data_IF_559400935614
#
_entry.id   IF_559400935614
#
_cell.length_a   1.000
_cell.length_b   1.000
_cell.length_c   1.000
_cell.angle_alpha   90.00
_cell.angle_beta   90.00
_cell.angle_gamma   90.00
#
_symmetry.space_group_name_H-M   'P 1'
#
loop_
_entity.id
_entity.type
_entity.pdbx_description
1 polymer ?
#
# COMPACT_ATOMS: atom_id res chain seq x y z
N UNK A 1 -41.24 47.32 15.64
CA UNK A 1 -40.73 48.59 15.84
C UNK A 1 -39.07 48.39 15.22
N UNK A 2 -38.61 48.90 13.77
CA UNK A 2 -37.55 48.16 13.36
C UNK A 2 -36.36 49.24 13.90
N UNK A 3 -35.34 49.20 14.63
CA UNK A 3 -34.27 49.87 14.16
C UNK A 3 -33.47 50.15 13.11
N UNK A 4 -33.28 51.55 12.94
CA UNK A 4 -32.68 51.77 12.06
C UNK A 4 -31.07 51.16 11.93
N UNK A 5 -30.77 50.66 10.35
CA UNK A 5 -29.75 50.44 10.55
C UNK A 5 -28.80 51.14 9.88
N UNK A 6 -27.75 51.50 10.85
CA UNK A 6 -26.69 53.06 10.84
C UNK A 6 -25.87 52.23 9.98
N UNK A 7 -25.95 52.80 8.63
CA UNK A 7 -25.17 53.09 7.19
C UNK A 7 -23.90 53.25 7.80
N UNK A 8 -22.98 52.48 8.11
CA UNK A 8 -21.56 52.75 8.27
C UNK A 8 -21.21 53.40 7.32
N UNK A 9 -20.13 54.77 7.38
CA UNK A 9 -20.41 56.04 6.72
C UNK A 9 -18.60 55.53 6.27
N UNK A 10 -18.46 56.08 5.15
CA UNK A 10 -16.91 55.48 4.24
C UNK A 10 -15.82 55.77 5.14
N UNK A 11 -15.83 56.50 6.35
CA UNK A 11 -14.43 55.89 6.81
C UNK A 11 -14.58 54.67 7.96
N UNK A 12 -15.74 54.07 8.56
CA UNK A 12 -15.90 53.28 8.97
C UNK A 12 -15.80 52.00 7.65
N UNK A 13 -16.04 51.83 6.57
CA UNK A 13 -15.90 51.04 5.57
C UNK A 13 -14.83 51.04 5.62
N UNK A 14 -13.07 52.08 5.74
CA UNK A 14 -12.11 51.88 5.02
C UNK A 14 -11.63 50.96 6.42
N UNK A 15 -11.94 51.64 7.74
CA UNK A 15 -11.48 50.81 8.93
C UNK A 15 -11.59 49.89 9.03
N UNK A 16 -12.46 49.07 8.51
CA UNK A 16 -13.53 47.76 8.03
C UNK A 16 -12.68 46.64 7.54
N UNK A 17 -11.77 47.28 6.36
CA UNK A 17 -11.47 46.94 5.15
C UNK A 17 -9.77 46.65 5.64
N UNK A 18 -9.09 48.15 6.41
CA UNK A 18 -8.17 47.83 6.52
C UNK A 18 -7.66 46.62 7.79
N UNK A 19 -8.78 46.30 8.40
CA UNK A 19 -8.53 45.51 9.38
C UNK A 19 -8.69 43.95 9.19
N UNK A 20 -9.54 43.70 8.23
CA UNK A 20 -10.06 42.43 7.46
C UNK A 20 -8.35 42.31 6.74
N UNK A 21 -8.14 43.36 5.97
CA UNK A 21 -6.60 43.14 5.52
C UNK A 21 -5.80 42.28 6.40
N UNK A 22 -5.56 43.43 7.55
CA UNK A 22 -4.92 43.35 8.60
C UNK A 22 -4.95 41.20 8.74
N UNK A 23 -5.92 41.22 9.29
CA UNK A 23 -6.27 40.15 9.89
C UNK A 23 -5.87 39.06 8.81
N UNK A 24 -6.12 39.15 7.51
CA UNK A 24 -5.51 38.59 6.51
C UNK A 24 -4.36 37.94 6.03
N UNK A 25 -3.33 39.38 6.58
CA UNK A 25 -2.20 38.90 6.44
C UNK A 25 -1.23 38.29 7.64
N UNK A 26 -2.05 38.76 8.78
CA UNK A 26 -1.66 37.76 9.64
C UNK A 26 -2.28 36.80 9.92
N UNK A 27 -3.12 36.35 9.54
CA UNK A 27 -3.34 34.66 9.82
C UNK A 27 -3.12 34.33 8.48
N UNK A 28 -2.66 34.67 7.10
CA UNK A 28 -2.85 33.73 6.09
C UNK A 28 -1.74 33.97 5.79
N UNK A 29 -0.78 34.67 5.91
CA UNK A 29 0.69 35.02 5.37
C UNK A 29 1.58 34.51 6.78
N UNK A 30 1.78 35.40 7.29
CA UNK A 30 2.55 35.80 8.54
C UNK A 30 2.43 34.53 9.71
N UNK A 31 1.59 34.05 10.22
CA UNK A 31 1.89 33.17 10.98
C UNK A 31 1.78 31.59 10.00
N UNK A 32 1.51 31.35 9.29
CA UNK A 32 1.83 30.36 8.15
C UNK A 32 3.28 29.85 7.98
N UNK A 33 3.95 31.38 7.93
CA UNK A 33 5.44 31.42 7.39
C UNK A 33 6.20 31.04 8.45
N UNK A 34 6.14 31.39 10.02
CA UNK A 34 6.44 31.55 11.12
C UNK A 34 6.67 29.45 11.24
N UNK A 35 5.48 29.00 11.20
CA UNK A 35 4.59 28.11 11.35
C UNK A 35 5.76 26.52 10.48
N UNK A 36 6.03 27.43 8.95
CA UNK A 36 6.68 26.59 7.72
C UNK A 36 7.57 26.54 8.29
N UNK A 37 8.62 27.28 9.03
CA UNK A 37 10.34 27.85 9.28
C UNK A 37 10.69 26.31 10.52
N UNK A 38 9.51 26.29 11.02
CA UNK A 38 9.55 25.79 12.44
C UNK A 38 9.74 24.37 12.10
N UNK A 39 8.83 23.58 11.51
CA UNK A 39 8.23 22.13 10.46
C UNK A 39 8.80 21.98 9.60
N UNK A 40 10.04 22.47 8.92
CA UNK A 40 10.96 22.25 7.82
C UNK A 40 9.69 22.16 6.14
N UNK A 41 8.17 22.48 6.40
CA UNK A 41 7.68 22.60 5.65
C UNK A 41 7.13 23.79 4.63
N UNK A 42 6.83 24.31 3.45
CA UNK A 42 6.79 25.22 2.39
C UNK A 42 5.82 25.81 3.32
N UNK A 43 5.95 26.97 2.85
CA UNK A 43 4.66 28.21 2.78
C UNK A 43 3.18 27.52 2.18
N UNK A 44 3.88 26.80 1.22
CA UNK A 44 1.88 26.48 0.78
C UNK A 44 1.65 25.53 1.68
N UNK A 45 2.02 24.69 2.33
CA UNK A 45 2.10 23.30 2.97
C UNK A 45 1.53 24.05 4.51
N UNK A 46 1.87 24.98 5.22
CA UNK A 46 1.44 25.92 6.04
C UNK A 46 0.02 26.75 5.82
N UNK A 47 -0.19 27.40 4.76
CA UNK A 47 -1.40 27.65 4.20
C UNK A 47 -2.62 26.95 3.81
N UNK A 48 -2.12 25.53 3.49
CA UNK A 48 -3.40 24.24 3.26
C UNK A 48 -3.54 23.97 4.35
N UNK A 49 -2.83 23.84 5.67
CA UNK A 49 -3.02 23.22 7.10
C UNK A 49 -4.08 24.40 7.64
N UNK A 50 -3.86 25.91 7.63
CA UNK A 50 -4.21 27.21 8.09
C UNK A 50 -5.60 27.14 7.34
N UNK A 51 -5.85 26.61 6.20
CA UNK A 51 -7.46 26.41 5.11
C UNK A 51 -8.24 25.67 5.77
N UNK A 52 -7.71 24.45 6.59
CA UNK A 52 -8.35 23.10 6.95
C UNK A 52 -8.16 22.24 5.65
N UNK A 53 -7.31 22.37 4.39
CA UNK A 53 -7.11 21.33 3.50
C UNK A 53 -5.93 20.33 4.14
N UNK A 54 -6.21 19.72 5.05
CA UNK A 54 -5.41 18.67 5.29
C UNK A 54 -4.54 18.09 3.87
N UNK A 55 -3.56 18.87 3.45
CA UNK A 55 -2.92 17.04 2.32
C UNK A 55 -2.19 16.64 3.87
N UNK A 56 -2.83 15.41 4.17
CA UNK A 56 -1.69 14.65 4.94
C UNK A 56 -0.38 14.52 4.90
N UNK A 57 -0.01 15.20 5.02
CA UNK A 57 1.67 14.94 5.38
C UNK A 57 1.02 13.64 6.34
N UNK A 58 1.06 12.38 6.41
CA UNK A 58 0.81 11.44 7.21
C UNK A 58 2.22 11.66 7.67
N UNK A 59 2.13 11.14 9.47
CA UNK A 59 3.59 11.50 9.83
C UNK A 59 4.45 11.46 9.28
N UNK A 60 5.29 12.21 8.91
CA UNK A 60 6.72 11.88 8.09
C UNK A 60 7.25 10.71 8.30
N UNK A 61 7.63 9.98 7.22
CA UNK A 61 7.84 8.66 7.02
C UNK A 61 8.62 8.28 7.96
N UNK A 62 8.57 7.95 9.09
CA UNK A 62 9.73 7.61 10.24
C UNK A 62 10.43 7.58 9.73
N UNK A 63 11.70 8.34 9.26
CA UNK A 63 13.12 7.60 8.52
C UNK A 63 13.47 6.46 8.77
N UNK A 64 12.91 5.26 7.74
CA UNK A 64 13.98 4.22 7.66
C UNK A 64 15.45 4.68 7.55
N UNK A 65 16.06 4.15 8.50
CA UNK A 65 17.31 4.77 8.90
C UNK A 65 18.05 4.93 7.81
N UNK A 66 19.07 5.90 7.68
CA UNK A 66 19.37 6.89 6.20
C UNK A 66 20.31 5.53 5.38
N UNK A 67 19.11 5.75 4.68
CA UNK A 67 19.44 4.51 3.07
C UNK A 67 18.96 3.45 2.95
N UNK A 68 17.47 2.75 3.66
CA UNK A 68 16.71 1.92 2.91
C UNK A 68 16.02 2.31 2.43
N UNK A 69 16.30 2.31 0.84
CA UNK A 69 14.33 2.39 0.18
C UNK A 69 14.25 1.19 0.17
N UNK A 70 12.68 0.78 0.34
CA UNK A 70 12.37 -0.34 0.43
C UNK A 70 11.95 -0.85 -0.25
N UNK A 71 11.88 -0.62 -1.72
CA UNK A 71 12.00 -1.30 -2.99
C UNK A 71 12.48 -0.51 -4.32
N UNK A 72 13.43 -0.82 -5.06
CA UNK A 72 14.21 -0.59 -5.74
C UNK A 72 12.94 -0.16 -7.33
N UNK A 73 11.98 -1.10 -7.10
CA UNK A 73 10.91 -0.82 -8.16
C UNK A 73 9.82 0.24 -8.09
N UNK A 74 10.08 1.61 -8.76
CA UNK A 74 9.80 2.61 -9.29
C UNK A 74 8.48 2.52 -9.75
N UNK A 75 7.10 2.54 -8.86
CA UNK A 75 5.68 2.70 -9.17
C UNK A 75 5.48 3.62 -10.05
N UNK A 76 5.12 3.34 -11.26
CA UNK A 76 4.83 4.64 -12.47
C UNK A 76 4.53 3.90 -13.76
N UNK A 77 3.99 3.99 -14.26
CA UNK A 77 3.35 4.10 -15.98
C UNK A 77 4.94 3.18 -16.53
N UNK A 78 5.98 3.36 -16.72
CA UNK A 78 6.86 2.18 -17.15
C UNK A 78 7.10 1.30 -16.45
N UNK A 79 7.37 0.77 -15.13
CA UNK A 79 7.28 -0.15 -14.46
C UNK A 79 5.98 -1.25 -15.07
N UNK A 80 5.00 -0.35 -14.87
CA UNK A 80 3.37 -1.32 -15.33
C UNK A 80 3.89 -1.79 -16.92
N UNK A 81 4.44 -0.65 -17.72
CA UNK A 81 4.72 -1.05 -19.04
C UNK A 81 5.30 -2.37 -19.13
N UNK A 82 6.74 -2.69 -18.57
CA UNK A 82 7.46 -3.54 -18.04
C UNK A 82 6.84 -4.71 -17.55
N UNK A 83 6.51 -4.89 -16.73
CA UNK A 83 5.63 -5.85 -15.58
C UNK A 83 4.74 -6.53 -16.70
N UNK A 84 3.85 -5.95 -17.39
CA UNK A 84 2.96 -6.53 -18.46
C UNK A 84 3.33 -6.65 -20.15
N UNK A 85 4.84 -6.62 -20.28
CA UNK A 85 5.83 -6.96 -21.59
C UNK A 85 5.80 -8.42 -21.81
N UNK A 86 5.53 -9.58 -20.81
CA UNK A 86 6.09 -10.80 -20.54
C UNK A 86 5.44 -11.77 -21.37
N UNK A 87 5.91 -12.92 -21.78
CA UNK A 87 5.05 -13.74 -22.86
C UNK A 87 4.79 -15.56 -22.04
N UNK A 88 3.30 -15.38 -21.39
CA UNK A 88 2.97 -16.37 -20.46
C UNK A 88 3.81 -17.92 -21.29
N UNK A 89 3.67 -18.13 -22.67
CA UNK A 89 4.31 -19.30 -23.31
C UNK A 89 5.94 -19.48 -22.85
N UNK A 90 6.42 -18.61 -23.16
CA UNK A 90 8.19 -18.37 -22.46
C UNK A 90 8.00 -18.71 -20.65
N UNK A 91 7.31 -18.08 -20.52
CA UNK A 91 7.21 -18.00 -18.72
C UNK A 91 7.11 -19.64 -18.24
N UNK A 92 6.11 -20.02 -18.96
CA UNK A 92 5.18 -21.57 -18.95
C UNK A 92 6.87 -22.50 -18.92
N UNK A 93 7.65 -22.20 -20.04
CA UNK A 93 9.11 -23.07 -20.03
C UNK A 93 9.89 -22.69 -18.90
N UNK A 94 9.67 -21.68 -18.34
CA UNK A 94 10.66 -21.46 -17.04
C UNK A 94 10.09 -21.70 -15.92
N UNK A 95 8.68 -21.94 -15.69
CA UNK A 95 8.33 -22.27 -14.51
C UNK A 95 8.38 -23.62 -13.88
N UNK A 96 9.27 -24.53 -14.50
CA UNK A 96 9.09 -25.60 -13.71
C UNK A 96 9.96 -25.60 -12.11
N UNK A 97 11.14 -24.99 -12.56
CA UNK A 97 11.67 -24.49 -10.82
C UNK A 97 10.91 -23.47 -9.94
N UNK A 98 9.99 -23.31 -10.46
CA UNK A 98 8.72 -22.88 -9.49
C UNK A 98 7.75 -23.49 -8.82
N UNK A 99 7.64 -24.60 -10.07
CA UNK A 99 6.44 -25.54 -9.39
C UNK A 99 6.83 -26.44 -8.33
N UNK A 100 7.84 -26.71 -8.10
CA UNK A 100 8.15 -27.53 -6.78
C UNK A 100 7.96 -27.22 -5.40
N UNK A 101 7.68 -25.90 -5.11
CA UNK A 101 7.18 -25.17 -4.02
C UNK A 101 5.46 -24.53 -4.37
N UNK A 102 5.59 -23.89 -5.27
CA UNK A 102 4.20 -22.95 -5.99
C UNK A 102 3.33 -23.48 -6.84
N UNK A 103 3.62 -25.46 -6.59
CA UNK A 103 2.85 -26.04 -7.25
C UNK A 103 2.38 -25.98 -8.84
N UNK A 104 2.50 -27.15 -9.54
CA UNK A 104 2.20 -26.69 -11.51
C UNK A 104 1.29 -25.97 -12.15
N UNK A 105 0.54 -25.49 -11.15
CA UNK A 105 -0.50 -24.71 -11.52
C UNK A 105 -0.94 -23.72 -11.34
N UNK A 106 0.59 -23.03 -10.06
CA UNK A 106 1.08 -22.10 -9.12
C UNK A 106 -0.32 -21.86 -7.91
N UNK A 107 -0.97 -23.09 -7.90
CA UNK A 107 -1.36 -23.09 -6.35
C UNK A 107 -0.79 -24.19 -5.54
N UNK A 108 0.16 -23.86 -4.38
CA UNK A 108 0.78 -24.70 -3.73
C UNK A 108 0.39 -25.91 -2.47
N UNK A 109 1.16 -26.50 -2.81
CA UNK A 109 0.18 -28.34 -1.90
C UNK A 109 0.63 -27.60 -0.36
N UNK A 110 1.19 -26.81 -0.17
CA UNK A 110 1.99 -26.60 1.09
C UNK A 110 1.53 -25.27 1.79
N UNK A 111 1.30 -25.14 2.92
CA UNK A 111 0.39 -23.72 3.60
C UNK A 111 2.03 -22.86 3.52
N UNK A 112 2.94 -23.18 3.62
CA UNK A 112 4.15 -22.01 3.99
C UNK A 112 4.49 -21.53 2.57
N UNK A 113 3.89 -21.85 1.19
CA UNK A 113 4.84 -21.06 0.14
C UNK A 113 2.98 -20.39 -0.07
N UNK A 114 3.13 -19.38 -1.04
CA UNK A 114 2.18 -19.01 -1.55
C UNK A 114 1.81 -19.23 -2.72
N UNK A 115 0.86 -19.29 -3.31
CA UNK A 115 -0.15 -19.25 -4.13
C UNK A 115 0.35 -18.28 -5.33
N UNK A 116 0.30 -18.38 -6.56
CA UNK A 116 1.21 -17.33 -7.37
C UNK A 116 0.04 -17.44 -8.76
N UNK A 117 -0.73 -18.13 -8.69
CA UNK A 117 -1.96 -17.90 -10.30
C UNK A 117 -2.83 -17.11 -9.34
N UNK A 118 -2.90 -16.36 -10.77
CA UNK A 118 -4.28 -15.12 -10.82
C UNK A 118 -3.60 -13.91 -10.02
N UNK A 119 -2.18 -13.93 -9.52
CA UNK A 119 -2.32 -12.95 -8.95
C UNK A 119 -1.66 -11.77 -9.94
N UNK A 120 -2.10 -10.37 -9.99
CA UNK A 120 -1.95 -9.75 -10.90
C UNK A 120 -0.44 -9.26 -11.05
N UNK A 121 0.55 -9.36 -12.67
CA UNK A 121 1.67 -9.36 -12.99
C UNK A 121 2.83 -8.32 -12.49
N UNK A 122 2.27 -6.75 -12.42
CA UNK A 122 2.87 -5.92 -11.71
C UNK A 122 3.48 -6.49 -10.04
N UNK A 123 2.05 -7.46 -9.30
CA UNK A 123 2.37 -7.60 -7.61
C UNK A 123 3.76 -8.56 -8.12
N UNK A 124 3.55 -9.64 -9.32
CA UNK A 124 4.71 -11.03 -9.04
C UNK A 124 5.71 -10.14 -9.45
N UNK A 125 6.06 -8.95 -10.36
CA UNK A 125 7.04 -8.45 -10.79
C UNK A 125 7.93 -7.77 -9.93
N UNK A 126 7.38 -7.23 -9.18
CA UNK A 126 7.97 -6.18 -8.12
C UNK A 126 8.37 -7.21 -6.71
N UNK A 127 7.86 -8.63 -6.59
CA UNK A 127 8.01 -9.44 -5.84
C UNK A 127 9.68 -10.13 -5.99
N UNK A 128 9.51 -10.29 -7.43
CA UNK A 128 10.57 -11.64 -7.88
C UNK A 128 11.76 -9.98 -7.90
N UNK A 129 11.68 -8.96 -8.33
CA UNK A 129 12.84 -8.01 -8.69
C UNK A 129 13.29 -7.51 -6.78
N UNK A 130 12.27 -7.52 -6.12
CA UNK A 130 12.30 -6.83 -4.43
C UNK A 130 13.03 -8.62 -3.81
N UNK A 131 13.37 -9.57 -4.45
CA UNK A 131 14.15 -10.80 -4.38
C UNK A 131 15.41 -10.67 -4.51
N UNK A 132 15.88 -10.37 -6.07
CA UNK A 132 16.61 -9.88 -6.93
C UNK A 132 17.83 -9.19 -6.27
N UNK A 133 17.14 -7.76 -5.84
CA UNK A 133 17.96 -6.85 -5.58
C UNK A 133 18.02 -6.78 -3.73
N UNK A 134 17.25 -7.77 -3.05
CA UNK A 134 17.48 -8.54 -1.53
C UNK A 134 16.79 -7.25 -1.25
N UNK A 135 15.72 -6.35 -1.06
CA UNK A 135 14.47 -6.03 -0.84
C UNK A 135 13.95 -6.56 -0.02
N UNK A 136 13.50 -7.69 -0.40
CA UNK A 136 13.30 -8.77 -0.12
C UNK A 136 13.92 -9.86 0.29
N UNK A 137 13.84 -10.14 1.22
CA UNK A 137 14.72 -11.19 1.90
C UNK A 137 14.50 -12.73 2.16
N UNK A 138 14.51 -13.65 1.57
CA UNK A 138 14.49 -14.72 1.28
C UNK A 138 15.39 -15.42 0.96
N UNK A 139 16.30 -16.20 1.76
CA UNK A 139 17.61 -17.33 1.16
C UNK A 139 17.19 -18.12 -0.21
N UNK A 140 16.16 -18.98 -0.12
CA UNK A 140 15.15 -19.45 -0.91
C UNK A 140 15.45 -18.90 -2.42
N UNK A 141 13.95 -18.01 -2.34
CA UNK A 141 13.36 -17.25 -3.21
C UNK A 141 14.89 -16.43 -4.01
N UNK A 142 15.45 -16.03 -3.38
CA UNK A 142 16.72 -14.74 -3.84
C UNK A 142 17.94 -16.05 -4.77
N UNK A 143 17.93 -17.27 -4.01
CA UNK A 143 18.56 -18.38 -4.92
C UNK A 143 18.07 -18.71 -5.95
N UNK A 144 16.61 -18.94 -6.25
CA UNK A 144 15.82 -18.78 -7.15
C UNK A 144 15.78 -17.90 -8.17
N UNK A 145 16.14 -16.71 -8.02
CA UNK A 145 15.61 -15.69 -8.84
C UNK A 145 17.17 -14.89 -8.98
N UNK A 146 17.98 -14.84 -8.38
CA UNK A 146 19.61 -14.02 -9.03
C UNK A 146 19.49 -14.69 -10.23
N UNK A 147 19.94 -16.09 -11.24
CA UNK A 147 20.10 -16.05 -12.33
C UNK A 147 19.21 -15.59 -13.43
N UNK A 148 17.93 -14.90 -12.93
CA UNK A 148 16.59 -14.28 -13.88
C UNK A 148 17.35 -13.00 -14.58
N UNK A 149 16.88 -12.97 -15.24
CA UNK A 149 17.46 -12.00 -16.06
C UNK A 149 15.65 -11.05 -16.10
N UNK A 150 16.04 -9.84 -16.68
CA UNK A 150 14.13 -8.88 -16.50
C UNK A 150 13.12 -9.65 -17.50
N UNK A 151 13.45 -10.00 -18.86
CA UNK A 151 12.84 -10.93 -19.23
C UNK A 151 12.68 -12.03 -19.10
N UNK A 152 12.83 -12.78 -18.44
CA UNK A 152 12.73 -14.31 -17.55
C UNK A 152 11.77 -13.72 -16.43
N UNK A 153 12.17 -12.85 -15.74
CA UNK A 153 11.06 -12.05 -14.95
C UNK A 153 9.25 -11.63 -14.76
N UNK A 154 9.45 -10.64 -16.81
CA UNK A 154 8.25 -10.70 -17.01
C UNK A 154 7.22 -11.90 -17.73
N UNK A 155 8.38 -12.56 -18.11
CA UNK A 155 7.35 -13.95 -18.81
C UNK A 155 6.93 -14.66 -17.96
N UNK A 156 7.82 -15.13 -16.52
CA UNK A 156 7.41 -15.88 -15.70
C UNK A 156 5.83 -15.12 -14.82
N UNK A 157 6.03 -13.97 -14.50
CA UNK A 157 4.95 -12.96 -14.24
C UNK A 157 4.23 -13.48 -15.10
N UNK A 158 3.97 -13.26 -16.51
CA UNK A 158 3.03 -13.44 -17.16
C UNK A 158 2.29 -14.70 -17.25
N UNK A 159 3.16 -15.66 -17.20
CA UNK A 159 2.66 -17.28 -17.34
C UNK A 159 1.91 -17.45 -15.54
N UNK A 160 2.19 -16.36 -14.57
CA UNK A 160 1.78 -16.79 -13.45
C UNK A 160 0.61 -16.04 -12.97
N UNK A 161 0.17 -15.34 -13.68
CA UNK A 161 -1.04 -14.25 -13.60
C UNK A 161 -1.87 -14.71 -14.90
N UNK A 162 -1.45 -15.23 -15.92
CA UNK A 162 -2.67 -15.99 -16.66
C UNK A 162 -3.09 -17.45 -16.83
N UNK A 163 -3.01 -18.07 -15.31
CA UNK A 163 -3.26 -19.12 -14.58
C UNK A 163 -4.25 -19.00 -13.83
N UNK A 164 -5.60 -19.72 -13.60
CA UNK A 164 -6.66 -19.40 -12.95
C UNK A 164 -6.34 -19.33 -11.74
N UNK A 165 -6.53 -17.86 -10.89
CA UNK A 165 -6.54 -17.86 -9.31
C UNK A 165 -7.88 -18.64 -9.04
N UNK A 166 -7.24 -18.58 -7.39
CA UNK A 166 -8.53 -18.86 -6.71
C UNK A 166 -9.09 -17.56 -6.13
N UNK A 167 -10.47 -17.58 -7.04
CA UNK A 167 -11.76 -17.45 -6.61
C UNK A 167 -12.58 -17.78 -5.50
N UNK A 168 -11.99 -17.34 -3.80
CA UNK A 168 -12.53 -18.12 -3.40
C UNK A 168 -14.22 -17.79 -3.01
N UNK A 169 -15.12 -18.06 -3.02
CA UNK A 169 -16.54 -17.97 -2.45
C UNK A 169 -16.61 -17.89 -0.60
N UNK A 170 -16.04 -17.50 0.45
CA UNK A 170 -17.13 -17.32 1.47
C UNK A 170 -18.05 -17.09 2.08
N UNK A 171 -19.29 -17.06 2.61
CA UNK A 171 -20.35 -16.80 2.86
C UNK A 171 -20.17 -16.38 4.66
N UNK A 172 -19.16 -16.26 5.14
CA UNK A 172 -18.66 -15.91 6.23
C UNK A 172 -18.51 -14.27 6.38
N UNK A 173 -19.21 -13.73 7.13
CA UNK A 173 -19.41 -12.04 7.33
C UNK A 173 -17.43 -11.76 7.52
N UNK A 174 -17.51 -10.46 6.79
CA UNK A 174 -16.01 -10.34 6.91
C UNK A 174 -15.57 -9.41 8.29
N UNK A 175 -14.23 -9.77 8.75
CA UNK A 175 -13.98 -9.32 10.14
C UNK A 175 -14.33 -7.70 9.66
N UNK A 176 -14.34 -6.87 10.86
CA UNK A 176 -14.67 -5.52 10.61
C UNK A 176 -13.50 -4.69 10.32
N UNK A 177 -12.20 -5.40 10.63
CA UNK A 177 -10.98 -4.64 10.04
C UNK A 177 -10.86 -4.88 8.41
N UNK A 178 -11.69 -5.55 7.96
CA UNK A 178 -11.80 -6.10 6.44
C UNK A 178 -12.54 -5.07 5.63
N UNK A 179 -13.66 -4.62 6.61
CA UNK A 179 -14.63 -3.97 5.94
C UNK A 179 -14.67 -2.37 6.52
N UNK A 180 -14.06 -2.02 7.45
CA UNK A 180 -14.02 -1.11 8.26
C UNK A 180 -13.17 -0.28 9.05
N UNK A 181 -12.05 -1.22 9.15
CA UNK A 181 -11.03 -0.80 9.80
C UNK A 181 -10.91 -0.43 10.83
N UNK A 182 -10.07 0.41 11.56
CA UNK A 182 -10.27 1.19 13.06
C UNK A 182 -9.29 2.22 12.93
N UNK A 183 -10.30 3.58 12.92
CA UNK A 183 -9.83 4.74 12.74
C UNK A 183 -9.14 5.19 13.73
N UNK A 184 -9.02 4.88 14.83
CA UNK A 184 -8.17 5.01 16.66
C UNK A 184 -7.61 4.50 15.81
N UNK A 185 -6.86 3.29 15.40
CA UNK A 185 -5.30 3.23 15.63
C UNK A 185 -4.60 3.14 14.41
N UNK A 186 -5.41 3.78 13.42
CA UNK A 186 -5.06 4.08 11.95
C UNK A 186 -5.26 3.20 11.17
N UNK A 187 -6.18 2.45 11.30
CA UNK A 187 -5.76 1.03 10.16
C UNK A 187 -7.09 1.23 9.18
N UNK A 188 -6.46 1.29 7.89
CA UNK A 188 -7.90 1.46 7.10
C UNK A 188 -8.62 -0.01 6.28
N UNK A 189 -9.73 0.07 6.32
CA UNK A 189 -9.90 -1.27 5.68
C UNK A 189 -9.20 -2.04 4.82
N UNK A 190 -8.63 -3.36 4.90
CA UNK A 190 -7.73 -4.00 4.79
C UNK A 190 -8.72 -4.42 2.94
N UNK A 191 -9.97 -4.21 2.80
CA UNK A 191 -10.76 -4.47 1.26
C UNK A 191 -10.41 -3.49 0.39
N UNK A 192 -9.89 -2.28 0.77
CA UNK A 192 -9.74 -0.93 0.26
C UNK A 192 -8.42 -1.34 0.04
N UNK A 193 -7.64 -2.02 -0.05
CA UNK A 193 -6.47 -2.28 -1.08
C UNK A 193 -6.35 -3.32 -1.59
N UNK A 194 -6.76 -4.41 -0.68
CA UNK A 194 -6.84 -6.13 -0.75
C UNK A 194 -7.88 -6.58 -1.74
N UNK A 195 -9.18 -5.93 -1.51
CA UNK A 195 -10.28 -6.35 -2.26
C UNK A 195 -10.71 -6.41 -3.53
N UNK A 196 -11.57 -6.94 -4.30
CA UNK A 196 -11.85 -7.09 -5.87
C UNK A 196 -12.43 -5.96 -5.97
N UNK A 197 -12.72 -4.87 -5.58
CA UNK A 197 -12.98 -3.05 -5.43
C UNK A 197 -11.80 -2.49 -5.10
N UNK A 198 -11.15 -2.99 -4.37
CA UNK A 198 -10.14 -1.74 -4.56
C UNK A 198 -9.04 -2.31 -4.38
N UNK A 199 -8.70 -2.67 -6.01
CA UNK A 199 -7.28 -2.77 -6.34
C UNK A 199 -6.30 -1.18 -6.01
N UNK A 200 -5.55 -0.95 -4.80
CA UNK A 200 -4.69 -0.53 -4.87
C UNK A 200 -3.27 -1.04 -5.84
N UNK A 201 -3.25 -0.50 -6.94
CA UNK A 201 -1.55 -1.07 -7.53
C UNK A 201 -0.38 -1.37 -6.30
N UNK A 202 -0.28 -2.38 -6.85
CA UNK A 202 1.03 -3.35 -6.48
C UNK A 202 0.26 -3.52 -4.94
N UNK A 203 -0.69 -3.67 -4.56
CA UNK A 203 -1.16 -4.50 -3.54
C UNK A 203 -1.93 -5.97 -3.82
N UNK A 204 -1.43 -7.00 -3.56
CA UNK A 204 -2.02 -8.14 -3.73
C UNK A 204 -3.60 -8.42 -3.09
N UNK A 205 -4.60 -9.25 -4.24
CA UNK A 205 -5.79 -10.22 -3.66
C UNK A 205 -5.16 -10.93 -2.84
N UNK A 206 -5.55 -11.28 -1.60
CA UNK A 206 -5.31 -11.89 -0.41
C UNK A 206 -6.27 -13.06 -0.83
N UNK A 207 -7.55 -13.52 -1.09
CA UNK A 207 -8.42 -14.54 -0.99
C UNK A 207 -7.97 -15.37 -1.73
N UNK A 208 -8.29 -16.37 -0.82
CA UNK A 208 -7.79 -18.23 -1.28
C UNK A 208 -5.89 -18.31 -1.05
N UNK A 209 -5.24 -17.36 -0.61
CA UNK A 209 -3.91 -17.28 -0.01
C UNK A 209 -3.84 -18.05 1.25
N UNK A 210 -2.71 -18.64 1.21
CA UNK A 210 -2.47 -19.81 2.62
C UNK A 210 -2.34 -18.89 3.64
N UNK A 211 -2.91 -19.82 4.44
CA UNK A 211 -3.40 -18.87 6.16
C UNK A 211 -2.00 -19.06 6.91
N UNK A 212 -1.31 -19.66 6.88
CA UNK A 212 -0.04 -19.72 7.29
C UNK A 212 1.53 -18.64 6.74
N UNK A 213 1.06 -18.52 5.50
CA UNK A 213 1.61 -17.69 4.53
C UNK A 213 1.24 -15.78 5.02
N UNK A 214 0.18 -16.09 4.95
CA UNK A 214 -0.25 -15.00 4.95
C UNK A 214 -0.12 -14.63 7.00
N UNK A 215 -0.31 -14.64 7.87
CA UNK A 215 0.20 -14.95 9.02
C UNK A 215 1.71 -15.10 9.01
N UNK A 216 2.20 -15.25 9.02
CA UNK A 216 3.67 -15.29 8.54
C UNK A 216 4.45 -13.85 7.83
N UNK A 217 3.40 -13.25 6.87
CA UNK A 217 3.82 -11.92 6.15
C UNK A 217 3.73 -10.77 7.07
N UNK A 218 2.36 -11.10 7.80
CA UNK A 218 1.65 -9.81 8.44
C UNK A 218 2.85 -9.99 9.84
N UNK A 219 3.18 -10.91 10.14
CA UNK A 219 4.61 -10.52 11.38
C UNK A 219 5.41 -10.19 11.58
N UNK A 220 5.92 -10.66 9.63
CA UNK A 220 7.30 -10.10 9.58
C UNK A 220 7.54 -8.39 9.05
N UNK A 221 6.10 -8.05 8.42
CA UNK A 221 5.79 -6.99 8.67
C UNK A 221 5.98 -6.28 9.98
N UNK A 222 4.82 -6.55 11.22
CA UNK A 222 4.68 -6.08 12.02
C UNK A 222 6.25 -6.10 12.87
N UNK A 223 7.11 -7.57 12.52
CA UNK A 223 8.36 -7.12 13.51
C UNK A 223 9.40 -6.20 12.37
N UNK A 224 9.27 -5.74 11.45
CA UNK A 224 9.76 -5.25 10.09
C UNK A 224 11.39 -5.41 9.82
N UNK A 225 10.86 -7.37 9.73
CA UNK A 225 11.71 -8.25 9.00
C UNK A 225 11.20 -8.19 7.60
N UNK A 226 10.10 -7.95 7.45
CA UNK A 226 9.86 -7.50 5.84
C UNK A 226 9.67 -6.13 5.66
N UNK A 227 10.21 -5.61 4.65
CA UNK A 227 9.99 -4.00 4.79
C UNK A 227 9.99 -3.79 3.42
N UNK A 228 10.04 -4.40 2.39
CA UNK A 228 9.56 -3.97 1.01
C UNK A 228 8.54 -3.28 0.30
N UNK A 229 7.54 -2.95 1.87
CA UNK A 229 5.73 -2.40 1.36
C UNK A 229 6.14 -0.73 1.37
N UNK A 230 5.78 -0.53 0.03
CA UNK A 230 5.45 1.08 -0.53
C UNK A 230 5.38 1.94 0.59
N UNK A 231 5.84 2.45 0.59
CA UNK A 231 5.55 4.07 1.78
C UNK A 231 5.33 3.42 3.05
N UNK A 232 5.20 2.01 3.29
CA UNK A 232 5.38 1.29 4.92
C UNK A 232 4.35 1.28 5.12
N UNK A 233 3.96 1.33 4.49
CA UNK A 233 2.00 0.85 4.29
C UNK A 233 1.53 -0.43 5.62
N UNK A 234 1.94 -1.14 5.22
CA UNK A 234 2.25 -2.73 5.58
C UNK A 234 2.97 -2.88 6.57
N UNK A 235 3.77 -2.53 7.08
CA UNK A 235 4.57 -2.56 8.42
C UNK A 235 3.50 -1.30 9.69
N UNK A 236 2.97 -0.32 9.01
CA UNK A 236 2.61 0.39 10.05
C UNK A 236 1.32 -0.18 10.57
N UNK A 237 0.14 -0.80 9.49
CA UNK A 237 -0.86 -1.57 9.76
C UNK A 237 -0.83 -2.95 10.81
N UNK A 238 0.41 -3.78 10.07
CA UNK A 238 1.03 -4.81 11.20
C UNK A 238 1.29 -4.57 12.27
N UNK A 239 2.00 -3.41 12.35
CA UNK A 239 2.35 -2.62 13.59
C UNK A 239 1.28 -2.63 15.06
N UNK A 240 0.24 -2.24 14.18
CA UNK A 240 -0.84 -1.53 14.70
C UNK A 240 -2.26 -2.91 15.01
N UNK A 241 -1.75 -3.83 14.19
CA UNK A 241 -2.36 -5.10 14.84
C UNK A 241 -1.92 -5.73 15.67
N UNK A 242 -3.18 -6.63 16.61
CA UNK A 242 -2.87 -7.54 17.83
C UNK A 242 -2.25 -9.18 17.20
N UNK A 243 -1.76 -9.87 17.74
CA UNK A 243 -1.52 -10.96 17.12
C UNK A 243 -2.71 -11.82 16.81
N UNK A 244 -3.52 -11.65 17.45
CA UNK A 244 -4.74 -12.77 17.37
C UNK A 244 -5.22 -11.96 16.35
N UNK A 245 -5.28 -10.68 15.90
CA UNK A 245 -5.95 -10.27 14.72
C UNK A 245 -5.19 -10.09 13.49
N UNK A 246 -4.14 -10.70 13.05
CA UNK A 246 -3.07 -10.79 12.62
C UNK A 246 -3.43 -12.40 12.00
N UNK A 247 -3.98 -13.64 13.24
CA UNK A 247 -3.80 -14.64 12.65
C UNK A 247 -5.51 -14.91 12.30
N UNK A 248 -6.58 -14.26 12.84
CA UNK A 248 -7.93 -13.85 12.51
C UNK A 248 -8.28 -13.57 11.07
N UNK A 249 -7.13 -12.66 10.53
CA UNK A 249 -7.04 -11.63 9.41
C UNK A 249 -6.57 -12.87 8.23
N UNK A 250 -5.55 -13.57 8.43
CA UNK A 250 -4.73 -14.67 7.78
C UNK A 250 -5.81 -15.80 7.72
N UNK A 251 -6.91 -16.30 8.71
CA UNK A 251 -7.61 -17.38 8.86
C UNK A 251 -8.88 -17.20 7.57
N UNK A 252 -9.06 -15.86 8.05
CA UNK A 252 -10.71 -15.58 7.19
C UNK A 252 -10.01 -15.38 5.29
N UNK A 253 -8.59 -14.64 5.13
CA UNK A 253 -8.60 -14.49 3.81
C UNK A 253 -8.26 -15.83 3.14
N UNK A 254 -7.52 -16.83 4.01
CA UNK A 254 -6.79 -17.91 3.96
C UNK A 254 -8.03 -19.26 3.73
N UNK A 255 -9.22 -19.61 4.22
CA UNK A 255 -10.15 -20.43 4.78
C UNK A 255 -11.13 -19.88 2.93
N UNK A 256 -11.02 -18.81 2.17
CA UNK A 256 -11.44 -18.91 1.01
C UNK A 256 -10.89 -19.69 0.34
N UNK A 257 -10.96 -21.07 0.04
CA UNK A 257 -10.60 -22.08 -0.89
C UNK A 257 -11.04 -21.64 -2.28
N UNK A 258 -9.92 -21.97 -3.16
CA UNK A 258 -10.12 -21.87 -4.54
C UNK A 258 -10.92 -23.13 -4.70
N UNK A 259 -11.91 -23.25 -5.64
CA UNK A 259 -12.98 -23.78 -6.35
C UNK A 259 -11.84 -24.60 -7.74
N UNK A 260 -11.64 -25.70 -7.30
CA UNK A 260 -11.03 -26.40 -8.20
C UNK A 260 -11.58 -27.01 -9.43
#
# INVERSE_FOLDING_TARGET
MNAPAERLGLKGWLVAVLLAVAAFVTGFMWLPSLQASAEGGGLWDAICRAAGIYRTAGPAPRATGPGQVPTDVVWNVGTVRTATSGDAKRGEALAAVCSGCHGAKGISPSDAFPNLAGLPVEVLYKQLEDYRSGKRENPIMQGIVAPLDEQKIVDLTAHFAALPGGAAKSNALPPALVVQGSPMRSIAPCAACHGPLGRKEGAPPLEGQKHAYLKAQLDAFGAGTRHNDINQQMREVARALTGPERDALAAWYGERQVAQ
#
